data_IF_726566066024
#
_entry.id   IF_726566066024
#
_cell.length_a   1.000
_cell.length_b   1.000
_cell.length_c   1.000
_cell.angle_alpha   90.00
_cell.angle_beta   90.00
_cell.angle_gamma   90.00
#
_symmetry.space_group_name_H-M   'P 1'
#
loop_
_entity.id
_entity.type
_entity.pdbx_description
1 polymer ?
#
# COMPACT_ATOMS: atom_id res chain seq x y z
N UNK A 1 -3.15 28.11 8.74
CA UNK A 1 -2.30 27.26 8.43
C UNK A 1 -3.20 25.83 7.73
N UNK A 2 -3.95 25.82 6.64
CA UNK A 2 -4.62 25.12 6.06
C UNK A 2 -3.77 23.31 5.60
N UNK A 3 -2.84 23.05 6.30
CA UNK A 3 -2.15 21.93 6.11
C UNK A 3 -1.28 21.69 7.21
N UNK A 4 -1.91 20.10 7.60
CA UNK A 4 -1.02 19.67 8.98
C UNK A 4 0.45 18.83 8.06
N UNK A 5 1.45 19.55 8.68
CA UNK A 5 2.35 18.81 7.93
C UNK A 5 3.12 17.59 8.86
N UNK A 6 2.74 17.65 9.45
CA UNK A 6 2.36 15.87 10.03
C UNK A 6 1.90 14.68 9.11
N UNK A 7 0.79 15.35 8.19
CA UNK A 7 0.02 14.32 7.45
C UNK A 7 0.79 14.06 6.11
N UNK A 8 1.75 14.91 6.28
CA UNK A 8 2.56 15.26 4.57
C UNK A 8 3.26 13.68 3.92
N UNK A 9 3.25 12.61 4.97
CA UNK A 9 3.36 11.34 4.65
C UNK A 9 2.66 10.46 4.23
N UNK A 10 1.27 10.86 4.92
CA UNK A 10 0.61 10.16 4.80
C UNK A 10 -0.24 10.44 3.26
N UNK A 11 -0.23 11.76 2.63
CA UNK A 11 -0.37 11.51 1.53
C UNK A 11 0.24 11.51 0.45
N UNK A 12 1.27 10.75 0.97
CA UNK A 12 2.15 10.57 -0.95
C UNK A 12 1.61 8.99 -0.98
N UNK A 13 0.43 7.97 0.34
CA UNK A 13 0.62 7.22 0.02
C UNK A 13 -0.54 7.13 -1.45
N UNK A 14 -1.71 7.64 -1.70
CA UNK A 14 -2.20 7.11 -2.94
C UNK A 14 -1.37 7.27 -4.30
N UNK A 15 -0.42 8.02 -4.02
CA UNK A 15 0.49 8.35 -4.86
C UNK A 15 1.56 7.50 -5.31
N UNK A 16 2.11 6.37 -4.58
CA UNK A 16 2.84 5.20 -4.52
C UNK A 16 2.05 3.86 -4.51
N UNK A 17 0.68 4.42 -4.43
CA UNK A 17 -0.50 2.68 -4.72
C UNK A 17 -0.60 2.93 -6.37
N UNK A 18 -0.55 4.08 -6.38
CA UNK A 18 -1.06 4.49 -7.70
C UNK A 18 0.08 3.91 -8.92
N UNK A 19 1.26 4.27 -8.44
CA UNK A 19 2.25 3.76 -8.95
C UNK A 19 2.47 2.58 -9.33
N UNK A 20 1.80 1.92 -7.76
CA UNK A 20 2.30 0.27 -7.59
C UNK A 20 1.03 -0.27 -8.48
N UNK A 21 -0.36 -0.21 -8.61
CA UNK A 21 -1.43 -0.14 -9.50
C UNK A 21 -0.94 -0.19 -11.22
N UNK A 22 -0.24 1.02 -11.56
CA UNK A 22 0.34 0.82 -12.27
C UNK A 22 1.23 -0.19 -12.89
N UNK A 23 2.14 0.05 -12.25
CA UNK A 23 3.23 -1.11 -12.07
C UNK A 23 2.74 -2.78 -12.86
N UNK A 24 1.57 -2.85 -11.84
CA UNK A 24 0.48 -4.10 -11.64
C UNK A 24 -0.29 -3.85 -13.40
N UNK A 25 -0.57 -3.20 -14.24
CA UNK A 25 -1.48 -2.79 -15.06
C UNK A 25 -0.85 -3.15 -16.24
N UNK A 26 0.88 -2.74 -16.00
CA UNK A 26 2.03 -3.04 -16.91
C UNK A 26 2.54 -4.29 -17.04
N UNK A 27 2.17 -4.99 -15.87
CA UNK A 27 2.90 -7.02 -16.02
C UNK A 27 1.56 -7.27 -16.67
N UNK A 28 0.01 -7.11 -16.21
CA UNK A 28 -0.69 -7.97 -16.96
C UNK A 28 -0.46 -7.38 -18.42
N UNK A 29 -0.17 -6.22 -19.22
CA UNK A 29 0.16 -6.15 -20.79
C UNK A 29 1.48 -6.71 -21.16
N UNK A 30 2.46 -7.14 -19.94
CA UNK A 30 3.39 -8.34 -20.50
C UNK A 30 2.90 -9.69 -20.83
N UNK A 31 1.75 -9.71 -19.92
CA UNK A 31 1.54 -11.24 -20.21
C UNK A 31 0.68 -11.53 -21.26
N UNK A 32 0.29 -10.62 -22.22
CA UNK A 32 -0.82 -10.42 -23.77
C UNK A 32 0.63 -10.19 -24.63
N UNK A 33 2.15 -10.10 -24.11
CA UNK A 33 3.05 -10.02 -25.01
C UNK A 33 3.38 -8.29 -25.50
N UNK A 34 2.62 -7.64 -24.89
CA UNK A 34 2.22 -6.08 -25.43
C UNK A 34 3.56 -5.34 -25.26
N UNK A 35 4.04 -5.52 -24.26
CA UNK A 35 4.92 -4.99 -23.79
C UNK A 35 6.52 -6.15 -22.49
N UNK A 36 7.62 -5.68 -22.49
CA UNK A 36 8.80 -6.23 -21.85
C UNK A 36 8.43 -6.08 -20.23
N UNK A 37 7.72 -6.73 -19.64
CA UNK A 37 7.37 -7.20 -18.02
C UNK A 37 8.43 -7.12 -17.02
N UNK A 38 9.34 -7.39 -17.25
CA UNK A 38 10.50 -7.59 -16.48
C UNK A 38 10.61 -6.34 -15.40
N UNK A 39 11.05 -5.58 -15.92
CA UNK A 39 11.29 -3.86 -15.41
C UNK A 39 9.69 -3.80 -14.03
N UNK A 40 8.25 -4.13 -15.03
CA UNK A 40 7.39 -4.00 -14.00
C UNK A 40 7.42 -4.71 -12.83
N UNK A 41 7.91 -6.38 -13.09
CA UNK A 41 7.56 -7.28 -12.00
C UNK A 41 8.41 -6.74 -11.41
N UNK A 42 9.47 -6.26 -11.24
CA UNK A 42 10.67 -5.67 -10.13
C UNK A 42 10.24 -5.08 -9.44
N UNK A 43 9.64 -3.69 -10.24
CA UNK A 43 9.03 -2.25 -9.53
C UNK A 43 8.01 -3.05 -8.73
N UNK A 44 6.69 -3.24 -9.26
CA UNK A 44 5.83 -4.11 -8.27
C UNK A 44 6.11 -4.66 -7.06
N UNK A 45 7.27 -5.68 -7.10
CA UNK A 45 7.82 -5.95 -5.73
C UNK A 45 8.31 -5.53 -5.15
N UNK A 46 9.25 -4.25 -5.36
CA UNK A 46 10.36 -3.23 -4.49
C UNK A 46 9.25 -2.64 -3.93
N UNK A 47 8.11 -1.65 -4.30
CA UNK A 47 6.91 -1.10 -3.56
C UNK A 47 6.47 -1.94 -2.87
N UNK A 48 5.72 -2.89 -3.24
CA UNK A 48 5.27 -4.36 -2.35
C UNK A 48 5.93 -4.42 -1.24
N UNK A 49 6.99 -5.29 -0.99
CA UNK A 49 7.79 -5.66 -0.22
C UNK A 49 8.69 -4.61 0.77
N UNK A 50 9.29 -3.38 0.04
CA UNK A 50 10.09 -2.83 0.86
C UNK A 50 10.20 -1.38 1.32
N UNK A 51 9.12 -0.93 0.50
CA UNK A 51 8.31 0.58 0.65
C UNK A 51 7.56 0.59 1.78
N UNK A 52 6.59 -0.02 1.83
CA UNK A 52 5.33 -0.15 2.95
C UNK A 52 6.26 -0.48 5.22
N UNK A 53 7.01 -1.42 4.32
CA UNK A 53 7.42 -1.61 6.22
C UNK A 53 8.17 -0.46 6.96
N UNK A 54 8.87 0.37 6.09
CA UNK A 54 9.52 1.98 6.52
C UNK A 54 8.34 3.16 6.13
N UNK A 55 7.60 3.02 5.26
CA UNK A 55 6.84 4.21 5.10
C UNK A 55 5.92 4.45 6.01
N UNK A 56 5.27 3.19 6.40
CA UNK A 56 3.87 3.26 7.23
C UNK A 56 4.15 3.47 8.60
N UNK A 57 5.23 2.64 9.17
CA UNK A 57 5.72 3.40 11.04
C UNK A 57 6.21 4.92 10.84
N UNK A 58 7.06 4.71 9.81
CA UNK A 58 7.42 6.53 9.26
C UNK A 58 6.47 7.51 9.68
N UNK A 59 5.45 7.58 8.77
CA UNK A 59 4.24 7.87 8.65
C UNK A 59 3.44 8.00 9.85
N UNK A 60 3.15 6.71 10.56
CA UNK A 60 2.96 7.01 11.79
C UNK A 60 3.10 7.49 12.80
N UNK A 61 4.83 7.58 12.94
CA UNK A 61 5.74 8.04 13.76
C UNK A 61 5.66 9.67 13.30
N UNK A 62 5.14 10.58 12.49
CA UNK A 62 5.42 11.34 12.22
C UNK A 62 4.03 12.76 12.65
N UNK A 63 2.91 11.58 12.25
CA UNK A 63 1.52 12.02 12.61
C UNK A 63 0.86 12.12 14.07
N UNK A 64 1.47 11.19 15.08
CA UNK A 64 1.36 11.43 16.32
C UNK A 64 2.21 12.56 16.72
N UNK A 65 0.98 13.05 17.86
CA UNK A 65 0.78 14.36 18.68
C UNK A 65 1.37 14.19 20.14
N UNK A 66 1.08 13.22 20.30
CA UNK A 66 1.96 12.56 21.85
C UNK A 66 3.40 12.63 21.93
N UNK A 67 4.30 13.20 22.80
CA UNK A 67 5.66 12.89 23.10
C UNK A 67 6.14 11.16 23.07
N UNK A 68 5.23 10.76 24.04
CA UNK A 68 5.39 9.79 24.75
C UNK A 68 5.06 8.65 23.34
N UNK A 69 3.83 8.45 23.08
CA UNK A 69 3.82 7.53 21.66
C UNK A 69 4.39 7.94 20.97
N UNK A 70 5.08 8.88 20.32
CA UNK A 70 6.03 9.30 19.06
C UNK A 70 7.11 8.36 19.78
N UNK A 71 7.64 8.79 20.86
CA UNK A 71 9.10 7.75 21.00
C UNK A 71 8.47 5.96 20.92
N UNK A 72 7.51 6.01 21.26
CA UNK A 72 7.40 3.87 20.85
C UNK A 72 7.34 3.96 19.49
N UNK A 73 6.61 4.89 18.92
CA UNK A 73 6.76 4.84 17.41
C UNK A 73 7.95 5.02 16.50
N UNK A 74 8.47 5.58 17.00
CA UNK A 74 10.14 5.51 16.40
C UNK A 74 10.90 4.12 16.83
N UNK A 75 10.71 4.25 17.83
CA UNK A 75 10.99 2.52 18.39
C UNK A 75 10.84 1.36 17.50
N UNK A 76 9.44 1.63 17.34
CA UNK A 76 8.83 0.53 16.44
C UNK A 76 9.06 0.81 15.25
N UNK A 77 9.45 1.64 14.37
CA UNK A 77 10.34 2.09 13.10
C UNK A 77 11.62 1.92 13.29
N UNK A 78 12.08 1.24 14.54
CA UNK A 78 13.64 0.69 14.14
C UNK A 78 13.82 -0.46 14.00
N UNK A 79 12.89 -0.90 14.82
CA UNK A 79 12.15 -2.44 14.63
C UNK A 79 11.97 -2.92 13.32
N UNK A 80 11.04 -2.17 12.36
CA UNK A 80 10.78 -2.27 11.23
C UNK A 80 11.88 -2.17 10.23
N UNK A 81 12.97 -1.30 10.27
CA UNK A 81 14.02 -1.36 9.75
C UNK A 81 14.74 -2.56 9.35
N UNK A 82 14.33 -3.21 11.06
CA UNK A 82 15.32 -4.93 10.95
C UNK A 82 14.39 -5.94 10.01
N UNK A 83 13.15 -5.39 10.27
CA UNK A 83 12.44 -6.45 8.97
C UNK A 83 13.34 -6.63 7.69
N UNK A 84 12.97 -4.81 7.23
CA UNK A 84 13.38 -4.24 6.28
C UNK A 84 14.63 -5.01 5.72
N UNK A 85 15.75 -4.51 6.42
CA UNK A 85 17.50 -5.75 6.09
C UNK A 85 16.93 -6.85 5.98
N UNK A 86 16.21 -7.82 6.90
CA UNK A 86 15.95 -9.07 6.32
C UNK A 86 15.43 -9.41 5.02
N UNK A 87 13.85 -8.40 4.85
CA UNK A 87 13.57 -8.61 3.35
C UNK A 87 14.63 -8.22 2.16
N UNK A 88 15.21 -6.79 2.45
CA UNK A 88 16.32 -6.93 1.42
C UNK A 88 17.71 -8.09 1.50
N UNK A 89 17.96 -8.61 2.75
CA UNK A 89 18.80 -9.56 1.94
C UNK A 89 17.98 -10.88 1.66
N UNK A 90 16.67 -11.31 1.53
CA UNK A 90 16.01 -11.93 0.91
C UNK A 90 15.98 -11.85 -0.55
N UNK A 91 15.94 -10.91 -0.85
CA UNK A 91 15.07 -10.37 -1.95
C UNK A 91 16.54 -10.50 -3.03
N UNK A 92 17.57 -9.69 -2.80
CA UNK A 92 18.44 -9.72 -3.23
C UNK A 92 19.41 -10.86 -3.62
N UNK A 93 19.23 -11.79 -2.77
CA UNK A 93 19.19 -13.65 -3.19
C UNK A 93 18.49 -14.38 -3.42
N UNK A 94 17.28 -13.56 -4.20
CA UNK A 94 16.43 -13.99 -4.68
C UNK A 94 16.68 -14.90 -6.50
N UNK A 95 16.76 -16.18 -6.36
CA UNK A 95 16.94 -16.73 -7.83
C UNK A 95 16.09 -15.79 -9.24
N UNK A 96 14.82 -15.36 -8.89
CA UNK A 96 14.24 -14.75 -10.20
C UNK A 96 12.93 -14.27 -9.48
N UNK A 97 12.31 -13.95 -10.13
CA UNK A 97 10.15 -13.74 -10.16
C UNK A 97 9.77 -14.57 -11.01
N UNK A 98 8.73 -15.13 -10.65
CA UNK A 98 7.84 -15.32 -11.59
C UNK A 98 6.41 -14.61 -11.50
N UNK A 99 5.65 -14.29 -12.50
CA UNK A 99 4.34 -13.81 -11.91
C UNK A 99 3.16 -15.06 -12.67
N UNK A 100 2.32 -15.31 -12.19
CA UNK A 100 1.11 -15.99 -12.63
C UNK A 100 -0.44 -15.47 -12.79
N UNK A 101 -0.99 -15.60 -13.41
CA UNK A 101 -2.42 -15.27 -13.18
C UNK A 101 -3.21 -16.60 -12.49
N UNK A 102 -3.83 -16.24 -11.43
CA UNK A 102 -4.76 -17.46 -10.84
C UNK A 102 -6.09 -16.42 -10.29
N UNK A 103 -7.24 -16.86 -11.10
CA UNK A 103 -8.48 -16.30 -10.65
C UNK A 103 -8.55 -14.99 -10.79
N UNK A 104 -8.43 -14.74 -12.49
CA UNK A 104 -8.17 -12.77 -12.27
C UNK A 104 -7.11 -12.42 -11.57
N UNK A 105 -6.20 -12.43 -10.82
CA UNK A 105 -5.16 -12.01 -9.73
C UNK A 105 -4.44 -12.51 -10.80
N UNK A 106 -2.94 -11.76 -10.06
CA UNK A 106 -1.49 -11.93 -10.10
C UNK A 106 -0.85 -12.21 -9.04
N UNK A 107 -0.58 -13.90 -9.10
CA UNK A 107 0.35 -14.14 -8.44
C UNK A 107 1.86 -14.14 -8.50
N UNK A 108 2.55 -13.44 -7.43
CA UNK A 108 3.89 -13.11 -7.48
C UNK A 108 4.63 -14.01 -6.84
N UNK A 109 5.90 -15.00 -7.53
CA UNK A 109 6.21 -15.92 -6.60
C UNK A 109 7.53 -16.02 -6.68
N UNK A 110 8.67 -15.28 -5.63
CA UNK A 110 10.12 -14.89 -5.45
C UNK A 110 10.53 -16.36 -4.76
N UNK A 111 11.36 -16.36 -6.23
CA UNK A 111 12.19 -17.88 -5.28
C UNK A 111 13.50 -17.63 -4.89
N UNK A 112 13.22 -17.93 -3.42
CA UNK A 112 14.11 -17.76 -2.80
C UNK A 112 15.10 -18.74 -2.47
N UNK A 113 16.43 -18.92 -2.40
CA UNK A 113 17.22 -20.07 -2.42
C UNK A 113 16.95 -20.61 -1.04
N UNK A 114 16.58 -19.95 -0.29
CA UNK A 114 15.98 -20.81 1.40
C UNK A 114 14.51 -20.04 1.48
N UNK A 115 13.16 -21.09 1.57
CA UNK A 115 12.00 -20.17 2.09
C UNK A 115 12.37 -19.57 3.11
N UNK A 116 11.52 -18.31 3.04
CA UNK A 116 11.09 -17.34 4.53
C UNK A 116 10.63 -18.40 5.20
N UNK A 117 10.20 -18.21 6.64
CA UNK A 117 9.46 -19.03 8.07
C UNK A 117 8.42 -18.84 7.22
N UNK A 118 7.45 -19.75 7.50
CA UNK A 118 5.95 -19.20 7.42
C UNK A 118 5.54 -18.51 8.61
N UNK A 119 6.01 -18.02 9.23
CA UNK A 119 5.69 -16.80 9.87
C UNK A 119 5.96 -15.03 9.43
N UNK A 120 7.05 -15.11 8.37
CA UNK A 120 7.35 -13.48 7.90
C UNK A 120 6.30 -12.90 7.00
N UNK A 121 5.61 -13.52 6.33
CA UNK A 121 4.38 -12.87 6.06
C UNK A 121 3.25 -11.88 7.03
N UNK A 122 2.98 -12.58 8.46
CA UNK A 122 2.31 -12.28 9.64
C UNK A 122 3.60 -11.02 10.45
N UNK A 123 4.63 -11.04 10.32
CA UNK A 123 5.97 -10.32 10.57
C UNK A 123 5.92 -9.04 10.00
N UNK A 124 6.14 -9.11 8.70
CA UNK A 124 5.50 -8.24 7.11
C UNK A 124 4.18 -7.24 7.76
N UNK A 125 3.09 -8.45 7.61
CA UNK A 125 1.66 -7.14 8.34
C UNK A 125 1.71 -6.80 9.20
N UNK A 126 2.26 -7.79 10.14
CA UNK A 126 2.15 -6.55 11.86
C UNK A 126 3.45 -5.48 11.50
N UNK A 127 4.50 -5.06 10.78
CA UNK A 127 5.19 -3.97 10.54
C UNK A 127 4.10 -2.70 9.68
N UNK A 128 3.68 -3.30 9.02
CA UNK A 128 2.93 -2.35 8.44
C UNK A 128 1.56 -1.93 8.41
N UNK A 129 0.58 -2.79 9.34
CA UNK A 129 -0.36 -2.46 9.92
C UNK A 129 -0.30 -2.01 11.31
N UNK A 130 0.19 -2.14 12.16
CA UNK A 130 0.37 -1.78 13.83
C UNK A 130 0.54 -0.98 13.69
N UNK A 131 1.22 0.08 13.03
CA UNK A 131 1.41 1.77 13.07
C UNK A 131 0.50 2.45 12.74
N UNK A 132 -0.73 1.98 11.86
CA UNK A 132 -1.76 2.22 11.57
C UNK A 132 -2.97 2.34 12.49
N UNK A 133 -2.89 1.19 13.29
CA UNK A 133 -4.08 0.35 13.92
C UNK A 133 -4.21 0.89 15.32
N UNK A 134 -3.14 1.42 15.57
CA UNK A 134 -2.48 1.81 17.31
C UNK A 134 -2.47 3.38 17.06
N UNK A 135 -2.87 4.33 16.06
CA UNK A 135 -2.93 6.05 15.82
C UNK A 135 -4.05 6.29 16.50
N UNK A 136 -3.96 7.71 17.58
CA UNK A 136 -4.49 8.02 18.01
C UNK A 136 -5.60 8.77 17.49
N UNK A 137 -5.37 8.91 15.82
CA UNK A 137 -6.54 9.87 14.52
C UNK A 137 -7.07 8.35 14.27
N UNK A 138 -8.69 8.76 14.96
CA UNK A 138 -9.79 7.61 15.02
C UNK A 138 -9.93 7.51 13.15
N UNK A 139 -9.89 8.37 12.23
CA UNK A 139 -10.10 8.27 11.11
C UNK A 139 -8.81 7.03 10.01
N UNK A 140 -7.62 7.68 10.35
CA UNK A 140 -6.55 7.02 10.15
C UNK A 140 -6.11 5.93 10.32
N UNK A 141 -7.17 5.18 11.81
CA UNK A 141 -6.78 3.83 12.56
C UNK A 141 -8.16 3.48 11.72
N UNK A 142 -9.11 4.07 11.61
CA UNK A 142 -10.36 3.38 10.46
C UNK A 142 -9.93 2.44 9.22
N UNK A 143 -8.80 3.50 8.93
CA UNK A 143 -8.29 3.10 7.45
C UNK A 143 -7.51 1.77 7.54
N UNK A 144 -6.37 2.01 9.05
CA UNK A 144 -5.87 0.54 9.18
C UNK A 144 -6.61 -0.30 9.32
N UNK A 145 -7.62 -0.88 9.88
CA UNK A 145 -8.69 -1.16 10.80
C UNK A 145 -9.25 -2.19 9.07
N UNK A 146 -9.38 -1.11 8.38
CA UNK A 146 -10.34 -1.38 7.13
C UNK A 146 -9.10 -2.35 6.16
N UNK A 147 -7.73 -2.08 5.88
CA UNK A 147 -7.06 -2.60 5.26
C UNK A 147 -6.71 -4.01 6.09
N UNK A 148 -6.15 -3.98 7.26
CA UNK A 148 -6.12 -4.74 7.78
C UNK A 148 -7.27 -5.72 7.88
N UNK A 149 -8.58 -5.99 7.64
CA UNK A 149 -9.43 -6.52 7.52
C UNK A 149 -9.31 -7.23 5.93
N UNK A 150 -8.81 -6.57 4.95
CA UNK A 150 -8.92 -6.91 3.62
C UNK A 150 -7.68 -7.63 3.22
N UNK A 151 -6.52 -7.66 4.23
CA UNK A 151 -5.22 -8.61 4.14
C UNK A 151 -5.97 -10.04 4.94
N UNK A 152 -6.77 -10.21 5.89
CA UNK A 152 -7.25 -10.98 6.25
C UNK A 152 -7.98 -12.01 5.41
N UNK A 153 -9.00 -11.73 5.03
CA UNK A 153 -9.83 -11.91 3.85
C UNK A 153 -9.00 -12.42 2.71
N UNK A 154 -8.34 -11.64 2.36
CA UNK A 154 -7.30 -11.87 0.87
C UNK A 154 -6.35 -13.60 1.06
N UNK A 155 -5.73 -13.53 2.40
CA UNK A 155 -5.23 -14.93 3.21
C UNK A 155 -6.15 -15.95 3.04
N UNK A 156 -7.26 -15.75 3.98
CA UNK A 156 -7.98 -16.64 3.84
C UNK A 156 -8.93 -17.35 3.10
N UNK A 157 -8.70 -16.16 1.47
CA UNK A 157 -9.69 -17.03 0.52
C UNK A 157 -8.38 -17.69 -0.17
N UNK A 158 -7.10 -17.11 -0.87
CA UNK A 158 -5.99 -17.48 -1.45
C UNK A 158 -5.02 -16.81 -1.84
N UNK A 159 -4.57 -17.82 -0.72
CA UNK A 159 -2.80 -16.85 -0.52
C UNK A 159 -1.69 -16.78 -1.58
N UNK A 160 -1.86 -17.75 -2.11
CA UNK A 160 -1.33 -17.40 -3.54
C UNK A 160 -1.14 -15.85 -4.38
N UNK A 161 -2.55 -15.22 -4.03
CA UNK A 161 -2.98 -13.80 -4.72
C UNK A 161 -2.78 -12.67 -3.65
N UNK A 162 -2.63 -12.61 -2.14
CA UNK A 162 -3.05 -12.26 -0.92
C UNK A 162 -2.42 -10.70 -1.62
N UNK A 163 -1.26 -11.10 -1.89
CA UNK A 163 -0.25 -9.69 -2.14
C UNK A 163 -1.20 -8.27 -2.88
N UNK A 164 -1.81 -9.33 -4.11
CA UNK A 164 -2.05 -7.90 -5.14
C UNK A 164 -3.33 -7.79 -5.07
N UNK A 165 -4.08 -8.92 -3.60
CA UNK A 165 -5.33 -7.98 -3.56
C UNK A 165 -5.67 -7.01 -2.66
N UNK A 166 -4.43 -7.62 -1.53
CA UNK A 166 -4.53 -6.32 -0.53
C UNK A 166 -3.84 -5.45 -1.15
N UNK A 167 -2.89 -5.23 -1.83
CA UNK A 167 -1.89 -4.11 -2.54
C UNK A 167 -3.36 -3.21 -3.16
N UNK A 168 -4.34 -3.45 -3.94
CA UNK A 168 -5.37 -3.04 -4.75
C UNK A 168 -6.67 -2.14 -3.49
N UNK A 169 -6.68 -2.99 -2.65
CA UNK A 169 -7.54 -2.57 -1.67
C UNK A 169 -6.95 -1.35 -1.03
N UNK A 170 -5.60 -1.78 -0.51
CA UNK A 170 -4.66 -0.56 0.38
C UNK A 170 -5.14 0.60 -0.61
N UNK A 171 -4.80 0.55 -1.78
CA UNK A 171 -4.71 1.75 -3.00
C UNK A 171 -6.58 2.30 -2.41
N UNK A 172 -7.41 1.99 -2.90
CA UNK A 172 -8.74 2.29 -2.83
C UNK A 172 -9.09 2.99 -1.48
N UNK A 173 -8.39 2.55 -0.22
CA UNK A 173 -8.35 2.93 1.21
C UNK A 173 -7.96 4.13 1.27
N UNK A 174 -6.68 4.21 0.57
CA UNK A 174 -5.50 5.27 1.15
C UNK A 174 -6.02 6.54 -0.03
N UNK A 175 -6.61 5.95 -1.05
CA UNK A 175 -7.66 7.12 -2.32
C UNK A 175 -8.83 7.88 -1.43
N UNK A 176 -9.86 6.92 -0.51
CA UNK A 176 -10.79 7.37 0.10
C UNK A 176 -10.39 8.64 1.35
N UNK A 177 -9.51 8.20 1.79
CA UNK A 177 -8.39 8.84 2.96
C UNK A 177 -8.15 10.10 2.41
N UNK A 178 -7.54 9.92 1.13
CA UNK A 178 -7.27 11.71 0.96
C UNK A 178 -8.46 12.30 0.40
N UNK A 179 -9.57 12.01 -0.47
CA UNK A 179 -10.39 12.19 -0.48
C UNK A 179 -11.50 13.26 0.53
N UNK A 180 -11.65 12.00 1.23
CA UNK A 180 -11.96 12.56 3.05
C UNK A 180 -11.33 13.62 3.65
N UNK A 181 -10.16 13.86 3.39
CA UNK A 181 -9.40 15.03 4.12
C UNK A 181 -9.58 15.65 3.39
N UNK A 182 -9.92 16.39 1.95
CA UNK A 182 -10.07 17.24 1.52
C UNK A 182 -11.42 18.10 1.17
N UNK A 183 -12.45 17.38 1.67
CA UNK A 183 -13.91 17.88 1.57
C UNK A 183 -13.94 19.29 2.65
N UNK A 184 -15.20 20.28 2.15
CA UNK A 184 -16.19 19.96 1.10
C UNK A 184 -16.44 20.91 0.11
N UNK A 185 -15.38 21.68 0.11
CA UNK A 185 -15.47 22.83 -1.00
C UNK A 185 -15.38 22.67 -2.64
N UNK A 186 -14.43 21.78 -2.84
CA UNK A 186 -14.43 20.58 -4.29
C UNK A 186 -15.33 20.20 -5.01
N UNK A 187 -16.23 19.69 -3.61
CA UNK A 187 -17.32 18.53 -4.14
C UNK A 187 -18.56 19.18 -4.36
N UNK A 188 -18.42 20.15 -4.40
CA UNK A 188 -19.79 21.32 -4.70
C UNK A 188 -19.25 22.03 -6.25
N UNK A 189 -18.04 22.19 -6.52
CA UNK A 189 -17.63 22.32 -7.56
C UNK A 189 -17.37 21.28 -9.02
N UNK A 190 -17.06 20.25 -8.37
CA UNK A 190 -17.58 19.06 -9.07
C UNK A 190 -18.81 18.41 -9.43
N UNK A 191 -19.86 18.65 -8.25
CA UNK A 191 -21.41 19.16 -8.04
C UNK A 191 -21.94 19.80 -9.43
N UNK A 192 -21.49 21.52 -9.51
CA UNK A 192 -21.77 22.57 -10.17
C UNK A 192 -21.45 22.04 -11.53
N UNK A 193 -20.15 21.67 -11.62
CA UNK A 193 -19.79 21.34 -13.17
C UNK A 193 -20.50 20.00 -13.67
N UNK A 194 -21.00 19.28 -12.83
CA UNK A 194 -21.84 17.77 -13.57
C UNK A 194 -23.58 18.50 -13.89
N UNK A 195 -23.88 20.09 -12.87
CA UNK A 195 -25.22 20.20 -13.37
C UNK A 195 -25.39 21.12 -14.67
N UNK A 196 -24.06 21.75 -15.02
CA UNK A 196 -24.28 22.02 -16.07
C UNK A 196 -24.74 21.39 -17.78
N UNK A 197 -26.14 21.39 -18.05
CA UNK A 197 -26.70 21.19 -18.90
C UNK A 197 -26.10 21.41 -20.43
N UNK A 198 -24.82 20.00 -21.14
CA UNK A 198 -24.23 20.39 -22.31
C UNK A 198 -25.03 20.16 -23.50
N UNK A 199 -25.35 21.35 -24.33
CA UNK A 199 -25.57 21.42 -25.34
C UNK A 199 -27.01 21.44 -25.64
N UNK A 200 -27.29 23.13 -26.03
CA UNK A 200 -28.67 22.88 -26.78
C UNK A 200 -28.36 22.83 -28.11
N UNK A 201 -29.27 21.84 -29.50
CA UNK A 201 -29.47 21.92 -30.43
C UNK A 201 -29.43 23.52 -30.59
N UNK A 202 -28.61 23.55 -32.50
CA UNK A 202 -29.19 25.30 -33.49
C UNK A 202 -30.54 24.79 -33.83
#
# INVERSE_FOLDING_TARGET
>A
MLYDRRMLVFSLFPAIFSFHQFTEGMVWLSLSGAVDGKFYSYAYIFVAVLVWPILTPLASALAETDPDMKRHRYAFFGAALVVLGYLVFKLVNASGLDVKVVDHSLSYVIKYDTEPPAYAEYVYAAATLLPLLTLSNSALRLIGVLVGATFLYAVMEKEEVWFSAWCLSAAIFSTLLFLAIKGPEDASVVAAAASKPTWEPP
#
